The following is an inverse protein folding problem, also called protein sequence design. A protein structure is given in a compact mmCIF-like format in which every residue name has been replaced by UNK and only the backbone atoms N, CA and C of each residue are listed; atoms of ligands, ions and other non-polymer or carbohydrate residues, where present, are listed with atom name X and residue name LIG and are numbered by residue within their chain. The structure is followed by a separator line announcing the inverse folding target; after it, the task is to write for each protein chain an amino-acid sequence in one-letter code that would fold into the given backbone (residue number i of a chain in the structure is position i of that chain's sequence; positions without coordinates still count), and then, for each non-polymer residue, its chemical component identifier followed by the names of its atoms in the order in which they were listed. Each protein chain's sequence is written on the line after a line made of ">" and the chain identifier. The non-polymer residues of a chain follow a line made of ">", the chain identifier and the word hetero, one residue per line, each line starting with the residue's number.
data_IF_744583684132
#
_entry.id   IF_744583684132
#
_cell.length_a   1.000
_cell.length_b   1.000
_cell.length_c   1.000
_cell.angle_alpha   90.00
_cell.angle_beta   90.00
_cell.angle_gamma   90.00
#
_symmetry.space_group_name_H-M   'P 1'
#
loop_
_entity.id
_entity.type
_entity.pdbx_description
1 polymer ?
#
# COMPACT_ATOMS: atom_id res chain seq x y z
N UNK A 1 -27.74 22.31 -10.79
CA UNK A 1 -27.29 20.74 -10.42
C UNK A 1 -25.92 20.27 -10.87
N UNK A 2 -25.19 20.44 -9.80
CA UNK A 2 -23.79 19.52 -10.01
C UNK A 2 -23.75 18.21 -9.84
N UNK A 3 -23.07 17.57 -10.61
CA UNK A 3 -23.47 15.83 -11.21
C UNK A 3 -22.62 15.35 -9.30
N UNK A 4 -23.78 14.90 -9.10
CA UNK A 4 -23.62 13.89 -7.77
C UNK A 4 -22.44 12.69 -8.56
N UNK A 5 -20.71 13.30 -8.46
CA UNK A 5 -20.06 12.16 -8.75
C UNK A 5 -20.31 10.71 -8.18
N UNK A 6 -20.75 9.56 -8.48
CA UNK A 6 -20.97 8.50 -8.42
C UNK A 6 -19.26 8.23 -7.15
N UNK A 7 -19.91 7.78 -6.07
CA UNK A 7 -18.78 6.91 -4.84
C UNK A 7 -18.16 6.05 -5.68
N UNK A 8 -16.93 5.82 -5.56
CA UNK A 8 -16.32 4.99 -5.92
C UNK A 8 -16.84 3.46 -5.09
N UNK A 9 -17.20 2.53 -5.68
CA UNK A 9 -17.14 0.83 -4.77
C UNK A 9 -16.08 0.13 -4.51
N UNK A 10 -16.02 -0.14 -2.78
CA UNK A 10 -15.08 -1.06 -2.34
C UNK A 10 -15.28 -2.37 -1.55
N UNK A 11 -14.72 -3.16 -2.09
CA UNK A 11 -15.26 -4.28 -1.32
C UNK A 11 -14.09 -4.88 -0.82
N UNK A 12 -14.39 -5.15 0.59
CA UNK A 12 -13.60 -5.92 2.20
C UNK A 12 -13.79 -6.66 1.73
N UNK A 13 -12.89 -7.87 1.92
CA UNK A 13 -12.68 -9.56 2.40
C UNK A 13 -12.03 -9.60 3.46
N UNK A 14 -12.39 -10.12 5.00
CA UNK A 14 -11.66 -10.13 5.78
C UNK A 14 -12.38 -11.14 7.18
N UNK A 15 -11.85 -12.30 7.39
CA UNK A 15 -12.85 -13.13 8.73
C UNK A 15 -12.50 -12.13 10.14
N UNK A 16 -12.24 -11.59 9.81
CA UNK A 16 -11.64 -10.42 11.47
C UNK A 16 -12.82 -9.59 11.49
N UNK A 17 -14.46 -9.90 11.91
CA UNK A 17 -15.42 -8.89 11.83
C UNK A 17 -15.00 -7.32 12.15
N UNK A 18 -14.50 -7.60 13.61
CA UNK A 18 -13.55 -5.92 13.92
C UNK A 18 -12.54 -5.32 13.51
N UNK A 19 -11.99 -6.14 11.61
CA UNK A 19 -11.30 -5.00 10.97
C UNK A 19 -12.42 -4.45 10.22
N UNK A 20 -13.75 -5.71 9.97
CA UNK A 20 -14.53 -5.22 8.61
C UNK A 20 -15.47 -3.71 9.14
N UNK A 21 -15.84 -4.30 10.69
CA UNK A 21 -16.07 -2.89 11.41
C UNK A 21 -15.36 -0.97 11.21
N UNK A 22 -14.32 -1.46 11.71
CA UNK A 22 -13.52 -0.58 11.20
C UNK A 22 -13.04 0.36 10.26
N UNK A 23 -12.20 -0.55 8.95
CA UNK A 23 -12.56 -0.55 7.51
C UNK A 23 -13.96 0.39 7.25
N UNK A 24 -15.24 -0.32 7.47
CA UNK A 24 -16.64 0.18 7.00
C UNK A 24 -16.58 1.67 7.51
N UNK A 25 -16.24 1.53 9.32
CA UNK A 25 -16.79 3.46 9.68
C UNK A 25 -15.59 4.23 9.39
N UNK A 26 -14.38 4.14 8.87
CA UNK A 26 -13.93 4.86 7.67
C UNK A 26 -14.09 5.07 6.57
N UNK A 27 -14.19 4.19 5.80
CA UNK A 27 -14.07 3.90 4.49
C UNK A 27 -15.60 5.15 3.74
N UNK A 28 -17.17 4.48 4.60
CA UNK A 28 -18.33 4.68 4.25
C UNK A 28 -18.60 6.04 3.66
N UNK A 29 -18.04 7.41 4.10
CA UNK A 29 -18.00 8.37 3.95
C UNK A 29 -17.36 9.11 2.87
N UNK A 30 -16.75 8.38 2.25
CA UNK A 30 -15.52 8.01 0.74
C UNK A 30 -16.38 7.57 -0.17
N UNK A 31 -16.95 6.12 0.29
CA UNK A 31 -16.92 4.92 -0.68
C UNK A 31 -18.33 4.48 -0.12
N UNK A 32 -18.93 3.82 -1.40
CA UNK A 32 -19.93 2.52 -1.14
C UNK A 32 -19.18 1.62 -0.86
N UNK A 33 -19.30 0.71 0.44
CA UNK A 33 -18.85 -0.03 0.98
C UNK A 33 -19.36 -1.33 1.40
N UNK A 34 -19.27 -2.72 0.54
CA UNK A 34 -19.09 -3.89 1.19
C UNK A 34 -18.13 -4.73 1.40
N UNK A 35 -18.81 -5.52 2.74
CA UNK A 35 -18.24 -6.36 3.19
C UNK A 35 -18.54 -7.69 3.19
N UNK A 36 -16.98 -8.47 3.41
CA UNK A 36 -17.81 -10.08 3.29
C UNK A 36 -16.84 -11.30 4.22
N UNK A 37 -17.37 -11.68 4.67
CA UNK A 37 -16.14 -12.88 6.05
C UNK A 37 -15.30 -14.06 5.40
N UNK A 38 -15.67 -14.36 4.17
CA UNK A 38 -15.70 -15.55 3.35
C UNK A 38 -15.24 -15.32 1.56
N UNK A 39 -14.42 -16.03 1.38
CA UNK A 39 -13.87 -16.11 -0.21
C UNK A 39 -14.95 -15.84 -1.24
N UNK A 40 -15.68 -17.38 -0.76
CA UNK A 40 -17.02 -17.81 -1.74
C UNK A 40 -17.71 -16.60 -1.90
N UNK A 41 -18.22 -15.73 -1.25
CA UNK A 41 -18.74 -14.22 -1.04
C UNK A 41 -18.43 -13.70 -1.86
N UNK A 42 -16.74 -13.11 -1.84
CA UNK A 42 -16.13 -12.46 -2.39
C UNK A 42 -16.37 -12.51 -3.73
N UNK A 43 -15.83 -13.64 -4.33
CA UNK A 43 -16.21 -14.13 -5.63
C UNK A 43 -17.22 -13.43 -6.22
N UNK A 44 -18.32 -14.06 -5.75
CA UNK A 44 -19.69 -14.28 -6.10
C UNK A 44 -20.30 -12.10 -5.91
N UNK A 45 -19.30 -11.08 -4.89
CA UNK A 45 -19.36 -9.95 -4.94
C UNK A 45 -18.70 -9.33 -6.15
N UNK A 46 -18.03 -9.77 -6.52
CA UNK A 46 -16.87 -9.08 -7.81
C UNK A 46 -17.73 -9.22 -8.81
N UNK A 47 -18.81 -9.94 -9.04
CA UNK A 47 -19.77 -10.20 -9.89
C UNK A 47 -21.03 -9.10 -9.89
N UNK A 48 -21.57 -9.44 -8.44
CA UNK A 48 -22.90 -8.87 -8.13
C UNK A 48 -22.52 -7.46 -7.86
N UNK A 49 -21.76 -7.13 -6.75
CA UNK A 49 -21.41 -5.62 -6.57
C UNK A 49 -20.58 -4.80 -7.52
N UNK A 50 -20.06 -5.53 -8.29
CA UNK A 50 -18.93 -4.88 -9.46
C UNK A 50 -18.00 -3.70 -8.62
N UNK A 51 -17.13 -4.21 -7.75
CA UNK A 51 -16.56 -2.93 -7.33
C UNK A 51 -15.59 -2.40 -8.27
N UNK A 52 -15.42 -1.00 -7.75
CA UNK A 52 -13.83 -0.41 -8.66
C UNK A 52 -12.52 -0.99 -7.88
N UNK A 53 -12.79 -1.16 -6.66
CA UNK A 53 -11.60 -1.89 -5.75
C UNK A 53 -11.87 -3.00 -4.86
N UNK A 54 -11.32 -4.11 -4.85
CA UNK A 54 -11.32 -5.06 -3.59
C UNK A 54 -10.17 -5.10 -2.59
N UNK A 55 -10.15 -4.86 -1.71
CA UNK A 55 -9.61 -5.11 -0.82
C UNK A 55 -9.72 -6.70 0.41
N UNK A 56 -8.59 -7.38 -0.12
CA UNK A 56 -8.84 -8.57 0.08
C UNK A 56 -7.52 -9.56 1.38
N UNK A 57 -8.01 -10.36 2.81
CA UNK A 57 -7.39 -10.53 3.42
C UNK A 57 -6.23 -11.67 2.67
N UNK A 58 -5.56 -11.72 3.00
CA UNK A 58 -4.24 -13.36 2.54
C UNK A 58 -4.65 -14.18 3.08
N UNK A 59 -5.03 -14.08 4.29
CA UNK A 59 -5.40 -16.20 5.00
C UNK A 59 -6.99 -15.60 5.33
N UNK A 60 -7.57 -16.64 4.71
CA UNK A 60 -9.28 -16.58 5.48
C UNK A 60 -9.36 -18.37 5.44
N UNK A 61 -10.55 -18.56 6.38
CA UNK A 61 -11.10 -19.56 6.81
C UNK A 61 -11.05 -20.79 5.72
N UNK A 62 -11.75 -20.63 4.45
CA UNK A 62 -12.19 -21.19 3.45
C UNK A 62 -11.28 -21.05 2.13
N UNK A 63 -10.10 -20.61 2.64
CA UNK A 63 -8.93 -20.64 1.34
C UNK A 63 -7.51 -19.61 1.41
N UNK A 64 -7.04 -19.12 0.39
CA UNK A 64 -6.04 -18.50 0.38
C UNK A 64 -6.31 -17.50 -0.48
N UNK A 65 -6.13 -16.03 0.26
CA UNK A 65 -6.43 -15.29 -0.94
C UNK A 65 -5.59 -15.08 -2.11
N UNK A 66 -4.27 -15.13 -2.04
CA UNK A 66 -3.76 -15.13 -3.21
C UNK A 66 -4.51 -16.14 -4.58
N UNK A 67 -4.69 -17.23 -4.48
CA UNK A 67 -5.46 -17.85 -5.13
C UNK A 67 -6.64 -17.34 -5.57
N UNK A 68 -7.46 -16.91 -4.83
CA UNK A 68 -8.46 -16.35 -5.09
C UNK A 68 -8.23 -14.85 -5.80
N UNK A 69 -7.57 -14.44 -5.76
CA UNK A 69 -7.06 -13.07 -6.78
C UNK A 69 -6.73 -13.27 -7.78
N UNK A 70 -5.81 -14.64 -8.19
CA UNK A 70 -5.63 -15.22 -9.48
C UNK A 70 -6.44 -15.38 -10.15
N UNK A 71 -7.37 -16.27 -9.54
CA UNK A 71 -8.80 -16.17 -10.77
C UNK A 71 -9.73 -15.42 -10.30
N UNK A 72 -9.94 -14.26 -9.72
CA UNK A 72 -10.77 -13.46 -10.28
C UNK A 72 -9.92 -12.41 -11.36
N UNK A 73 -8.73 -12.20 -11.28
CA UNK A 73 -7.77 -11.31 -12.26
C UNK A 73 -7.82 -12.57 -13.81
N UNK A 74 -7.73 -13.58 -13.66
CA UNK A 74 -8.08 -14.10 -14.82
C UNK A 74 -9.52 -13.87 -15.28
N UNK A 75 -10.36 -14.02 -14.82
CA UNK A 75 -11.26 -13.75 -15.40
C UNK A 75 -12.00 -11.63 -15.59
N UNK A 76 -11.43 -11.59 -15.18
CA UNK A 76 -11.45 -9.42 -14.86
C UNK A 76 -9.98 -8.87 -14.33
N UNK A 77 -9.21 -8.99 -15.78
CA UNK A 77 -7.94 -8.35 -15.15
C UNK A 77 -8.01 -7.26 -15.24
N UNK A 78 -8.71 -6.40 -15.15
CA UNK A 78 -8.82 -4.49 -14.76
C UNK A 78 -9.13 -4.61 -13.67
N UNK A 79 -9.45 -5.93 -12.68
CA UNK A 79 -9.81 -5.62 -11.16
C UNK A 79 -8.86 -5.46 -10.29
N UNK A 80 -8.93 -4.12 -9.82
CA UNK A 80 -8.19 -3.31 -8.60
C UNK A 80 -8.61 -4.59 -7.73
N UNK A 81 -7.25 -5.14 -7.06
CA UNK A 81 -6.59 -5.71 -5.69
C UNK A 81 -5.34 -5.14 -4.74
N UNK A 82 -6.30 -5.15 -3.43
CA UNK A 82 -4.89 -4.42 -2.69
C UNK A 82 -4.96 -5.62 -1.72
N UNK A 83 -4.14 -6.13 -1.06
CA UNK A 83 -4.10 -7.22 0.16
C UNK A 83 -4.14 -6.47 0.94
N UNK A 84 -4.92 -6.83 2.31
CA UNK A 84 -4.14 -6.60 3.44
C UNK A 84 -3.75 -7.45 4.48
N UNK A 85 -2.79 -7.61 4.93
CA UNK A 85 -2.51 -8.93 5.58
C UNK A 85 -1.66 -8.49 6.83
N UNK A 86 -1.40 -9.17 7.38
CA UNK A 86 -0.53 -9.40 8.95
C UNK A 86 0.83 -9.61 8.57
N UNK A 87 1.28 -10.44 7.30
CA UNK A 87 2.76 -11.24 6.60
C UNK A 87 3.08 -9.63 6.32
N UNK A 88 4.34 -9.24 6.37
CA UNK A 88 5.12 -8.15 6.54
C UNK A 88 6.45 -8.16 5.71
N UNK A 89 6.70 -9.61 5.19
CA UNK A 89 7.71 -10.61 4.85
C UNK A 89 7.93 -9.84 3.05
N UNK A 90 9.22 -9.49 2.48
CA UNK A 90 8.53 -9.07 0.79
C UNK A 90 8.20 -10.45 -0.08
N UNK A 91 8.57 -11.57 0.76
CA UNK A 91 7.83 -13.05 -0.50
C UNK A 91 6.66 -12.56 -0.64
N UNK A 92 5.35 -12.22 0.42
CA UNK A 92 4.34 -12.50 0.19
C UNK A 92 4.10 -11.07 -0.34
N UNK A 93 4.87 -9.82 -0.37
CA UNK A 93 4.42 -8.68 -1.07
C UNK A 93 4.93 -9.09 -2.36
N UNK A 94 5.98 -9.64 -2.83
CA UNK A 94 6.36 -10.24 -4.14
C UNK A 94 5.16 -11.00 -4.97
N UNK A 95 4.87 -11.71 -4.07
CA UNK A 95 3.66 -12.78 -4.33
C UNK A 95 2.49 -11.76 -4.82
N UNK A 96 2.29 -11.12 -3.80
CA UNK A 96 0.88 -9.90 -4.02
C UNK A 96 1.14 -9.50 -5.26
N UNK A 97 2.25 -8.76 -6.12
CA UNK A 97 2.59 -8.08 -6.84
C UNK A 97 2.71 -8.87 -8.61
N UNK A 98 3.35 -10.07 -8.59
CA UNK A 98 3.66 -10.77 -9.25
C UNK A 98 2.23 -11.32 -10.24
N UNK A 99 1.14 -11.73 -9.24
CA UNK A 99 -0.46 -11.78 -9.02
C UNK A 99 -0.77 -10.67 -9.81
N UNK A 100 -0.44 -9.32 -10.26
CA UNK A 100 -1.47 -8.68 -11.04
C UNK A 100 -2.10 -7.35 -9.47
N UNK A 101 -1.94 -8.03 -8.48
CA UNK A 101 -2.39 -6.84 -7.46
C UNK A 101 -2.10 -5.24 -7.87
N UNK A 102 -2.88 -4.50 -6.92
CA UNK A 102 -2.57 -3.10 -6.97
C UNK A 102 -2.04 -2.28 -6.21
N UNK A 103 -2.05 -3.61 -4.70
CA UNK A 103 -1.39 -2.79 -3.58
C UNK A 103 -1.20 -4.04 -2.54
N UNK A 104 -0.46 -3.55 -1.78
CA UNK A 104 -0.31 -4.56 -0.34
C UNK A 104 -0.08 -3.67 0.97
N UNK A 105 -0.87 -3.72 1.86
CA UNK A 105 -1.06 -3.10 2.98
C UNK A 105 -0.82 -3.95 4.28
N UNK A 106 -0.14 -3.80 5.10
CA UNK A 106 -0.27 -4.59 6.83
C UNK A 106 -1.35 -3.92 7.21
N UNK A 107 -2.21 -5.28 7.76
CA UNK A 107 -3.06 -5.02 8.88
C UNK A 107 -2.59 -3.64 10.01
N UNK A 108 -1.34 -3.69 10.45
CA UNK A 108 -0.72 -3.32 11.38
C UNK A 108 -0.44 -2.21 11.07
N UNK A 109 -0.74 -1.65 9.77
CA UNK A 109 -0.43 0.21 9.57
C UNK A 109 -1.85 0.83 10.22
N UNK A 110 -1.77 1.91 10.42
CA UNK A 110 -2.93 3.12 10.25
C UNK A 110 -3.61 2.88 9.75
N UNK A 111 -4.96 2.85 9.76
CA UNK A 111 -6.41 2.44 9.07
C UNK A 111 -6.33 4.08 8.09
N UNK A 112 -5.63 5.26 8.14
CA UNK A 112 -5.06 6.06 7.22
C UNK A 112 -4.58 5.60 5.79
N UNK A 113 -3.43 4.83 6.21
CA UNK A 113 -2.46 4.16 4.96
C UNK A 113 -3.48 3.33 3.82
N UNK A 114 -4.05 2.58 4.72
CA UNK A 114 -5.30 2.00 3.94
C UNK A 114 -5.84 2.46 3.18
N UNK A 115 -6.38 3.73 3.48
CA UNK A 115 -7.07 4.64 2.91
C UNK A 115 -6.66 5.66 1.71
N UNK A 116 -5.09 5.72 2.12
CA UNK A 116 -4.51 6.35 0.81
C UNK A 116 -3.89 5.56 -0.12
N UNK A 117 -4.29 4.28 0.07
CA UNK A 117 -3.41 3.12 -0.81
C UNK A 117 -4.79 2.97 -1.37
N UNK A 118 -5.90 2.60 -1.15
CA UNK A 118 -7.51 2.77 -1.96
C UNK A 118 -7.60 3.70 -2.71
N UNK A 119 -7.03 4.84 -2.29
CA UNK A 119 -7.06 6.15 -3.02
C UNK A 119 -6.46 6.29 -4.53
N UNK A 120 -5.36 5.98 -4.13
CA UNK A 120 -3.57 5.44 -4.94
C UNK A 120 -4.52 4.70 -6.26
N UNK A 121 -4.80 3.25 -5.37
CA UNK A 121 -4.97 2.45 -6.42
C UNK A 121 -6.31 2.65 -7.46
N UNK A 122 -7.33 3.61 -6.86
CA UNK A 122 -8.51 3.97 -7.82
C UNK A 122 -8.04 5.41 -8.70
N UNK A 123 -6.69 5.84 -8.49
CA UNK A 123 -6.47 6.62 -8.89
C UNK A 123 -5.35 6.20 -10.37
N UNK A 124 -5.14 4.87 -10.30
CA UNK A 124 -4.30 3.86 -11.42
C UNK A 124 -2.80 4.10 -11.09
N UNK A 125 -2.73 4.29 -9.61
CA UNK A 125 -1.29 3.96 -9.09
C UNK A 125 -1.22 2.61 -8.53
N UNK A 126 -0.17 2.45 -7.97
CA UNK A 126 -0.05 1.14 -7.10
C UNK A 126 0.63 1.42 -5.71
N UNK A 127 0.35 0.63 -4.71
CA UNK A 127 0.72 1.23 -3.33
C UNK A 127 0.87 -0.12 -2.81
N UNK A 128 2.62 -0.35 -2.14
CA UNK A 128 3.22 -1.32 -1.28
C UNK A 128 3.38 -0.25 0.22
N UNK A 129 2.65 -0.69 1.50
CA UNK A 129 3.03 -0.46 2.70
C UNK A 129 4.30 0.34 3.41
N UNK A 130 4.26 1.28 3.96
CA UNK A 130 5.70 1.80 4.24
C UNK A 130 6.38 0.70 5.39
N UNK A 131 5.75 -0.20 6.06
CA UNK A 131 5.95 -1.03 6.45
C UNK A 131 6.52 -2.60 5.83
N UNK A 132 6.69 -2.61 4.71
CA UNK A 132 6.44 -3.54 4.05
C UNK A 132 8.20 -3.54 3.80
N UNK A 133 8.79 -4.74 4.33
CA UNK A 133 10.24 -4.90 3.62
C UNK A 133 9.66 -6.00 2.24
N UNK A 134 10.58 -4.96 0.86
CA UNK A 134 10.22 -5.45 -0.14
C UNK A 134 11.64 -6.06 -0.55
N UNK A 135 11.44 -7.09 -1.65
CA UNK A 135 12.36 -7.47 -2.16
C UNK A 135 14.09 -6.62 -2.27
N UNK A 136 13.63 -5.16 -2.88
CA UNK A 136 14.40 -4.11 -3.33
C UNK A 136 14.93 -3.67 -1.81
N UNK A 137 14.31 -3.79 -0.36
CA UNK A 137 14.91 -3.54 0.83
C UNK A 137 16.31 -4.78 1.32
N UNK A 138 15.86 -6.24 0.69
CA UNK A 138 17.14 -7.27 0.96
C UNK A 138 18.10 -6.83 -0.45
N UNK A 139 18.19 -5.45 -0.78
CA UNK A 139 18.87 -5.65 -2.17
C UNK A 139 20.34 -5.62 -1.26
N UNK A 140 21.55 -6.29 -1.99
CA UNK A 140 22.87 -6.03 -1.09
C UNK A 140 23.27 -4.81 -0.54
N UNK A 141 23.95 -4.59 0.63
CA UNK A 141 24.57 -3.74 1.38
C UNK A 141 24.65 -2.72 0.71
N UNK A 142 24.22 -1.25 1.11
CA UNK A 142 24.33 -0.12 0.58
C UNK A 142 23.66 0.20 -1.07
N UNK A 143 22.45 -0.60 -1.44
CA UNK A 143 21.93 0.22 -2.62
C UNK A 143 20.02 0.86 -1.88
N UNK A 144 20.07 1.65 -2.49
CA UNK A 144 19.23 2.13 -1.88
C UNK A 144 17.80 2.21 -3.11
N UNK A 145 16.38 1.50 -2.28
CA UNK A 145 14.81 2.40 -3.42
C UNK A 145 14.79 3.28 -3.82
N UNK A 146 14.20 3.31 -5.20
CA UNK A 146 13.95 4.18 -5.94
C UNK A 146 13.15 5.21 -5.62
N UNK A 147 12.39 4.91 -4.31
CA UNK A 147 11.69 5.76 -2.99
C UNK A 147 12.20 6.24 -2.55
N UNK A 148 13.75 5.17 -1.85
CA UNK A 148 14.42 5.72 -0.95
C UNK A 148 15.29 7.13 -1.14
N UNK A 149 15.55 6.91 -2.35
CA UNK A 149 16.16 7.82 -3.67
C UNK A 149 15.82 9.04 -3.57
N UNK A 150 13.96 9.57 -4.12
CA UNK A 150 13.71 10.33 -4.34
C UNK A 150 13.46 11.43 -2.61
N UNK A 151 13.26 10.28 -1.69
CA UNK A 151 13.34 10.82 -0.24
C UNK A 151 14.77 11.44 0.14
N UNK A 152 15.72 10.51 -0.35
CA UNK A 152 17.23 11.36 0.14
C UNK A 152 17.87 12.99 -0.84
N UNK A 153 17.15 12.61 -1.81
CA UNK A 153 16.90 13.65 -3.30
C UNK A 153 16.31 14.98 -2.51
N UNK A 154 15.20 14.25 -1.69
CA UNK A 154 14.46 15.86 -1.32
C UNK A 154 15.11 16.32 0.40
N UNK A 155 15.61 15.65 0.76
CA UNK A 155 16.60 15.52 1.95
C UNK A 155 17.59 16.62 1.38
N UNK A 156 18.24 16.25 0.45
CA UNK A 156 19.62 16.86 0.33
C UNK A 156 18.87 18.42 -0.51
N UNK A 157 18.02 18.38 -0.59
CA UNK A 157 17.32 19.88 -1.14
C UNK A 157 16.81 20.54 0.20
N UNK A 158 17.00 19.92 1.29
CA UNK A 158 16.70 20.49 3.03
C UNK A 158 15.45 20.24 2.75
N UNK A 159 14.54 19.69 2.56
CA UNK A 159 13.11 19.70 2.87
C UNK A 159 13.10 19.08 4.12
N UNK A 160 12.13 19.13 4.94
CA UNK A 160 11.53 18.85 6.34
C UNK A 160 10.69 17.55 5.83
N UNK A 161 10.44 16.37 6.86
CA UNK A 161 9.45 15.70 6.73
C UNK A 161 8.18 15.75 6.14
N UNK A 162 7.41 16.67 7.31
CA UNK A 162 6.27 17.45 6.19
C UNK A 162 6.18 17.79 4.62
N UNK A 163 7.41 18.49 4.52
CA UNK A 163 7.06 19.10 2.82
C UNK A 163 7.85 17.60 2.08
N UNK A 164 8.58 16.70 2.44
CA UNK A 164 8.59 15.27 1.57
C UNK A 164 7.20 14.74 1.75
N UNK A 165 6.66 14.52 2.73
CA UNK A 165 5.57 14.09 2.92
C UNK A 165 4.94 14.55 2.31
N UNK A 166 4.05 15.87 1.99
CA UNK A 166 3.68 16.88 0.64
C UNK A 166 4.02 16.63 -0.56
N UNK A 167 5.33 16.43 -0.79
CA UNK A 167 5.91 16.39 -2.27
C UNK A 167 5.71 15.26 -2.56
N UNK A 168 5.63 13.97 -2.24
CA UNK A 168 5.68 12.41 -2.42
C UNK A 168 4.21 11.85 -1.93
N UNK A 169 3.17 12.63 -1.57
CA UNK A 169 1.72 12.13 -1.48
C UNK A 169 1.81 10.77 -0.24
N UNK A 170 2.78 11.15 0.83
CA UNK A 170 2.66 10.11 1.96
C UNK A 170 2.55 10.44 3.10
N UNK A 171 2.28 10.23 4.18
CA UNK A 171 2.00 10.42 5.34
C UNK A 171 3.75 11.18 6.28
N UNK A 172 3.64 11.99 7.16
CA UNK A 172 4.73 12.66 7.74
C UNK A 172 5.57 10.86 8.49
N UNK A 173 5.01 10.36 9.08
CA UNK A 173 5.24 9.31 9.87
C UNK A 173 6.00 7.98 8.40
N UNK A 174 5.39 8.26 7.57
CA UNK A 174 5.66 7.25 6.35
C UNK A 174 7.38 7.74 5.23
N UNK A 175 7.65 9.32 5.83
CA UNK A 175 8.55 9.88 5.12
C UNK A 175 9.87 10.00 6.60
N UNK A 176 9.22 9.78 7.65
CA UNK A 176 10.17 9.62 8.67
C UNK A 176 10.93 8.51 8.41
N UNK A 177 9.91 7.22 8.19
CA UNK A 177 10.27 6.21 8.28
C UNK A 177 11.59 5.60 7.02
N UNK A 178 11.48 6.33 5.53
CA UNK A 178 12.39 6.22 4.92
C UNK A 178 13.24 6.81 4.99
N UNK A 179 13.41 7.56 5.96
CA UNK A 179 14.28 8.54 6.97
C UNK A 179 15.41 7.50 7.31
N UNK A 180 15.05 6.92 8.12
CA UNK A 180 15.30 6.24 9.31
C UNK A 180 15.97 5.16 8.67
N UNK A 181 15.37 4.07 8.08
CA UNK A 181 15.68 3.10 6.84
C UNK A 181 17.16 3.72 6.02
N UNK A 182 16.95 4.71 5.32
CA UNK A 182 18.08 5.19 4.58
C UNK A 182 19.34 5.39 5.11
N UNK A 183 19.13 5.86 6.70
CA UNK A 183 20.18 6.04 7.58
C UNK A 183 20.88 4.66 8.13
N UNK A 184 20.03 3.50 8.79
CA UNK A 184 20.62 2.64 8.44
C UNK A 184 20.98 2.34 7.71
N UNK A 185 20.68 1.82 6.21
CA UNK A 185 20.77 1.25 5.33
C UNK A 185 22.74 1.55 4.83
N UNK A 186 22.57 2.71 4.95
CA UNK A 186 23.70 3.48 4.48
C UNK A 186 24.63 3.69 5.45
N UNK A 187 24.32 3.37 6.99
CA UNK A 187 25.29 3.36 8.26
C UNK A 187 25.71 4.77 8.48
N UNK A 188 24.38 5.49 8.44
CA UNK A 188 25.19 7.15 8.26
C UNK A 188 23.82 7.81 9.37
N UNK A 189 24.51 8.24 10.72
CA UNK A 189 24.14 8.99 11.85
C UNK A 189 23.35 10.45 11.88
N UNK A 190 23.29 11.11 11.06
CA UNK A 190 22.91 12.26 10.37
C UNK A 190 22.15 12.63 9.47
N UNK A 191 21.36 13.63 9.45
CA UNK A 191 20.63 14.95 8.43
C UNK A 191 21.79 14.97 7.27
N UNK A 192 22.73 15.57 7.64
CA UNK A 192 24.11 16.26 7.32
C UNK A 192 24.76 15.24 6.37
N UNK A 193 25.28 13.94 7.21
CA UNK A 193 25.72 13.09 6.71
C UNK A 193 24.75 12.16 5.57
N UNK A 194 23.59 12.28 5.68
CA UNK A 194 22.68 11.97 4.09
C UNK A 194 22.97 13.42 3.19
N UNK A 195 23.05 14.62 3.77
CA UNK A 195 23.31 15.66 2.42
C UNK A 195 24.21 15.38 1.53
N UNK A 196 25.43 15.04 2.60
CA UNK A 196 26.52 14.65 1.82
C UNK A 196 26.42 13.72 1.16
N UNK A 197 26.42 12.65 1.57
CA UNK A 197 26.01 11.42 0.38
C UNK A 197 25.24 11.08 -0.34
N UNK A 198 24.04 12.33 -0.52
CA UNK A 198 23.95 12.56 -1.62
C UNK A 198 24.80 13.32 -3.32
N UNK A 199 25.07 14.34 -2.26
CA UNK A 199 25.96 15.25 -2.99
C UNK A 199 27.16 14.41 -3.91
N UNK A 200 27.79 13.79 -3.33
CA UNK A 200 28.54 12.90 -3.44
C UNK A 200 28.37 11.69 -4.42
N UNK A 201 26.79 11.21 -4.48
CA UNK A 201 26.60 10.33 -5.50
C UNK A 201 25.96 11.03 -6.54
N UNK A 202 26.06 12.48 -6.79
CA UNK A 202 24.61 13.14 -7.78
C UNK A 202 23.76 13.02 -7.66
N UNK A 203 23.23 13.00 -6.01
CA UNK A 203 21.65 12.59 -6.21
C UNK A 203 21.06 14.06 -6.05
N UNK A 204 22.00 15.10 -5.59
CA UNK A 204 21.22 16.21 -4.95
C UNK A 204 21.58 17.20 -6.46
#
# INVERSE_FOLDING_TARGET
>A
MSPQTKRPKVLFADDHHLVLDAVTFVAKPRFEVKTTDNLRQFEEEIDNFAPDLAVLDVRMPDGDGFETAKRVLEKKPDQKIIFLSMHTEPRFVKKAMDSGAKGYVSKKAPLDELMTAIQTVLDGGSYTGSQLETEEALSPEGTLTDRQIEVLRLIAQGCSAKEIASKLSISVRTAEFHRAAIMDRLKLHSTAMMTRYAVERGLA
#
